data_IF_889069961353
#
_entry.id   IF_889069961353
#
_cell.length_a   1.000
_cell.length_b   1.000
_cell.length_c   1.000
_cell.angle_alpha   90.00
_cell.angle_beta   90.00
_cell.angle_gamma   90.00
#
_symmetry.space_group_name_H-M   'P 1'
#
loop_
_entity.id
_entity.type
_entity.pdbx_description
1 polymer ?
#
# COMPACT_ATOMS: atom_id res chain seq x y z
N UNK A 1 -13.48 23.29 -21.81
CA UNK A 1 -11.91 23.03 -21.48
C UNK A 1 -12.22 24.14 -20.30
N UNK A 2 -11.82 25.23 -19.71
CA UNK A 2 -11.49 25.96 -18.96
C UNK A 2 -12.45 24.81 -17.62
N UNK A 3 -13.78 25.33 -17.54
CA UNK A 3 -14.78 24.58 -16.55
C UNK A 3 -14.57 22.91 -16.12
N UNK A 4 -14.28 22.27 -17.28
CA UNK A 4 -13.93 20.80 -16.90
C UNK A 4 -12.49 20.78 -16.15
N UNK A 5 -11.41 21.65 -16.53
CA UNK A 5 -9.97 21.81 -16.21
C UNK A 5 -10.56 21.91 -14.45
N UNK A 6 -11.88 23.08 -14.03
CA UNK A 6 -11.74 23.52 -12.62
C UNK A 6 -12.76 22.47 -11.92
N UNK A 7 -13.56 21.49 -12.79
CA UNK A 7 -13.77 20.76 -12.11
C UNK A 7 -13.42 19.58 -11.63
N UNK A 8 -12.31 19.15 -12.51
CA UNK A 8 -11.30 18.47 -11.99
C UNK A 8 -10.39 18.74 -10.90
N UNK A 9 -10.11 19.72 -10.50
CA UNK A 9 -9.21 19.99 -9.43
C UNK A 9 -10.45 20.31 -8.37
N UNK A 10 -11.49 20.34 -8.68
CA UNK A 10 -12.40 20.92 -7.31
C UNK A 10 -12.75 19.41 -6.84
N UNK A 11 -12.98 18.00 -7.55
CA UNK A 11 -13.17 16.80 -7.69
C UNK A 11 -11.86 16.66 -6.60
N UNK A 12 -10.68 16.31 -7.05
CA UNK A 12 -9.27 16.48 -6.44
C UNK A 12 -9.22 16.84 -5.07
N UNK A 13 -9.57 18.20 -5.01
CA UNK A 13 -9.26 19.07 -3.53
C UNK A 13 -10.92 17.82 -2.37
N UNK A 14 -12.00 17.77 -3.12
CA UNK A 14 -12.93 17.28 -2.57
C UNK A 14 -12.68 16.00 -2.10
N UNK A 15 -12.06 14.97 -3.16
CA UNK A 15 -12.07 13.45 -2.65
C UNK A 15 -10.64 13.61 -1.57
N UNK A 16 -9.60 15.05 -1.72
CA UNK A 16 -8.62 14.52 -0.53
C UNK A 16 -9.04 15.26 0.73
N UNK A 17 -9.91 15.88 1.15
CA UNK A 17 -10.67 16.42 2.37
C UNK A 17 -11.42 15.10 3.10
N UNK A 18 -11.91 14.42 1.89
CA UNK A 18 -12.68 13.30 2.72
C UNK A 18 -11.75 12.32 3.16
N UNK A 19 -10.99 12.30 2.54
CA UNK A 19 -9.89 11.58 2.70
C UNK A 19 -9.01 11.49 4.25
N UNK A 20 -8.70 13.06 4.49
CA UNK A 20 -7.87 13.66 5.47
C UNK A 20 -8.97 13.24 6.63
N UNK A 21 -10.26 13.67 6.53
CA UNK A 21 -10.93 13.32 7.59
C UNK A 21 -11.30 12.24 8.08
N UNK A 22 -11.62 11.02 7.17
CA UNK A 22 -12.10 9.62 7.17
C UNK A 22 -10.52 8.15 7.39
N UNK A 23 -9.13 8.78 6.81
CA UNK A 23 -8.30 7.60 6.81
C UNK A 23 -7.56 8.16 7.85
N UNK A 24 -7.40 8.87 9.13
CA UNK A 24 -6.49 9.01 10.17
C UNK A 24 -5.80 7.86 10.87
N UNK A 25 -6.93 7.17 11.37
CA UNK A 25 -7.00 6.09 12.26
C UNK A 25 -6.14 5.14 11.68
N UNK A 26 -6.61 4.70 10.63
CA UNK A 26 -6.60 3.23 9.38
C UNK A 26 -5.17 3.41 8.64
N UNK A 27 -4.53 4.86 8.41
CA UNK A 27 -3.04 5.05 8.04
C UNK A 27 -2.21 5.29 9.57
N UNK A 28 -2.59 5.63 10.75
CA UNK A 28 -1.78 5.52 11.94
C UNK A 28 -1.50 3.56 11.92
N UNK A 29 -2.44 3.24 11.99
CA UNK A 29 -2.20 1.23 12.51
C UNK A 29 -2.00 0.95 11.26
N UNK A 30 -1.87 1.17 10.16
CA UNK A 30 -1.03 0.77 9.16
C UNK A 30 0.77 1.21 8.95
N UNK A 31 1.18 2.35 9.57
CA UNK A 31 2.27 3.07 9.81
C UNK A 31 3.01 2.33 11.00
N UNK A 32 2.13 1.45 11.75
CA UNK A 32 2.22 1.07 12.96
C UNK A 32 2.72 -0.28 13.01
N UNK A 33 1.59 -0.86 12.18
CA UNK A 33 2.62 -2.35 11.05
C UNK A 33 3.49 -2.32 10.64
N UNK A 34 4.12 -1.17 9.62
CA UNK A 34 4.83 -1.15 9.23
C UNK A 34 6.48 -1.16 9.68
N UNK A 35 5.92 0.04 10.96
CA UNK A 35 7.23 0.06 11.79
C UNK A 35 7.76 -1.28 12.67
N UNK A 36 6.28 -1.93 13.16
CA UNK A 36 6.88 -2.83 14.21
C UNK A 36 7.42 -4.17 13.34
N UNK A 37 6.80 -4.70 12.28
CA UNK A 37 7.01 -5.23 11.10
C UNK A 37 8.78 -5.09 11.11
N UNK A 38 9.42 -3.95 10.20
CA UNK A 38 10.64 -3.89 10.50
C UNK A 38 11.46 -3.74 11.61
N UNK A 39 11.00 -2.99 12.41
CA UNK A 39 11.92 -3.13 13.92
C UNK A 39 11.78 -5.02 14.33
N UNK A 40 11.25 -5.84 13.94
CA UNK A 40 11.16 -7.29 14.71
C UNK A 40 11.96 -7.88 13.70
N UNK A 41 12.50 -7.71 12.65
CA UNK A 41 13.76 -7.61 11.14
C UNK A 41 12.74 -8.73 10.59
N UNK A 42 10.88 -8.56 10.44
CA UNK A 42 10.15 -8.32 9.14
C UNK A 42 10.53 -7.98 8.15
N UNK A 43 10.23 -8.67 6.81
CA UNK A 43 10.45 -8.43 5.47
C UNK A 43 8.77 -7.33 4.58
N UNK A 44 8.79 -7.25 4.03
CA UNK A 44 7.73 -5.65 3.66
C UNK A 44 8.08 -6.66 1.81
N UNK A 45 6.77 -6.98 2.02
CA UNK A 45 6.04 -7.54 0.38
C UNK A 45 5.09 -6.07 -0.26
N UNK A 46 5.20 -5.53 -1.23
CA UNK A 46 4.21 -4.72 -1.81
C UNK A 46 3.73 -5.05 -3.24
N UNK A 47 2.37 -5.34 -3.46
CA UNK A 47 1.95 -5.52 -4.59
C UNK A 47 0.49 -4.42 -4.98
N UNK A 48 0.36 -4.05 -6.50
CA UNK A 48 -0.73 -3.74 -7.07
C UNK A 48 -1.13 -3.82 -7.86
N UNK A 49 -2.47 -4.28 -8.80
CA UNK A 49 -2.67 -4.05 -10.28
C UNK A 49 -2.40 -2.97 -11.43
N UNK A 50 -2.47 -2.88 -12.55
CA UNK A 50 -2.43 -1.50 -13.16
C UNK A 50 -1.81 -0.32 -13.00
N UNK A 51 -2.65 0.55 -12.73
CA UNK A 51 -2.61 1.74 -12.12
C UNK A 51 -1.70 1.72 -10.42
N UNK A 52 -2.39 1.23 -10.01
CA UNK A 52 -1.27 1.14 -8.71
C UNK A 52 0.00 -0.13 -8.53
N UNK A 53 -0.12 -0.56 -9.09
CA UNK A 53 1.37 -1.19 -9.73
C UNK A 53 2.69 -0.46 -9.34
N UNK A 54 2.51 1.15 -10.00
CA UNK A 54 3.15 2.12 -10.21
C UNK A 54 3.66 2.91 -8.75
N UNK A 55 2.54 2.69 -8.05
CA UNK A 55 2.81 3.36 -6.83
C UNK A 55 3.57 2.19 -5.70
N UNK A 56 2.94 0.47 -6.19
CA UNK A 56 3.70 -0.45 -5.52
C UNK A 56 5.38 -0.21 -5.51
N UNK A 57 5.48 0.26 -6.88
CA UNK A 57 6.97 0.27 -6.72
C UNK A 57 7.65 1.65 -6.18
N UNK A 58 6.79 2.50 -6.52
CA UNK A 58 7.60 3.46 -5.83
C UNK A 58 7.48 4.17 -4.42
N UNK A 59 6.27 3.18 -3.61
CA UNK A 59 6.60 2.77 -1.94
C UNK A 59 7.84 1.92 -1.83
N UNK A 60 7.91 0.61 -2.75
CA UNK A 60 9.28 0.13 -2.43
C UNK A 60 10.62 1.06 -2.74
N UNK A 61 10.69 1.78 -3.48
CA UNK A 61 12.11 2.38 -4.06
C UNK A 61 11.93 3.30 -3.07
N UNK A 62 11.25 4.17 -2.16
CA UNK A 62 11.29 5.23 -1.47
C UNK A 62 12.23 4.17 0.08
N UNK A 63 11.26 3.11 0.53
CA UNK A 63 11.85 2.23 1.56
C UNK A 63 12.97 1.92 1.45
N UNK A 64 13.83 1.29 -0.02
CA UNK A 64 15.15 1.14 -0.25
C UNK A 64 16.02 2.54 -0.11
N UNK A 65 15.62 3.32 -0.64
CA UNK A 65 16.62 4.74 -0.86
C UNK A 65 16.27 5.93 0.39
N UNK A 66 15.49 6.22 1.08
CA UNK A 66 14.69 7.07 1.64
C UNK A 66 14.04 8.17 1.05
N UNK A 67 13.15 8.58 1.64
CA UNK A 67 12.07 9.49 1.33
C UNK A 67 12.85 11.59 1.31
N UNK A 68 13.16 11.38 2.62
CA UNK A 68 13.31 12.82 3.12
C UNK A 68 14.78 12.84 3.75
N UNK A 69 15.72 11.93 3.46
CA UNK A 69 17.28 12.18 4.39
C UNK A 69 17.92 10.62 4.49
N UNK A 70 19.05 10.28 3.72
CA UNK A 70 19.67 9.32 3.86
C UNK A 70 19.75 8.43 4.82
N UNK A 71 19.14 7.44 5.13
CA UNK A 71 19.45 6.09 5.76
C UNK A 71 19.58 4.64 5.39
N UNK A 72 20.30 3.83 6.07
CA UNK A 72 20.01 2.37 5.68
C UNK A 72 18.75 1.74 5.03
N UNK A 73 18.60 1.11 4.20
CA UNK A 73 17.80 0.69 3.24
C UNK A 73 16.45 -0.25 4.15
N UNK A 74 15.01 -0.42 4.42
CA UNK A 74 14.46 -1.32 4.39
C UNK A 74 14.74 -2.35 3.92
N UNK A 75 13.97 -3.75 4.73
CA UNK A 75 13.57 -4.94 4.09
C UNK A 75 12.39 -4.94 3.45
N UNK A 76 12.05 -4.12 2.08
CA UNK A 76 10.81 -3.91 0.92
C UNK A 76 11.17 -4.33 -0.33
N UNK A 77 9.99 -5.30 -0.33
CA UNK A 77 10.16 -5.91 -2.25
C UNK A 77 8.96 -5.32 -2.77
N UNK A 78 8.87 -4.81 -3.71
CA UNK A 78 7.81 -4.74 -4.74
C UNK A 78 7.56 -6.12 -5.71
N UNK A 79 6.62 -6.85 -5.42
CA UNK A 79 6.30 -7.94 -6.27
C UNK A 79 5.77 -7.71 -8.21
N UNK A 80 6.73 -8.54 -8.31
CA UNK A 80 6.91 -8.64 -10.17
C UNK A 80 5.71 -8.92 -11.23
N UNK A 81 4.66 -7.98 -11.50
CA UNK A 81 3.73 -8.10 -12.69
C UNK A 81 4.02 -9.02 -13.75
N UNK A 82 5.30 -9.35 -13.94
CA UNK A 82 5.94 -9.34 -15.68
C UNK A 82 6.51 -11.15 -15.25
N UNK A 83 6.38 -11.38 -13.97
CA UNK A 83 6.95 -12.62 -13.31
C UNK A 83 6.13 -14.13 -14.05
N UNK A 84 6.87 -14.82 -15.25
CA UNK A 84 6.42 -16.11 -16.00
C UNK A 84 5.64 -17.14 -14.70
N UNK A 85 4.30 -16.58 -14.50
CA UNK A 85 3.77 -17.75 -13.79
C UNK A 85 2.76 -18.74 -14.55
N UNK A 86 2.43 -19.71 -14.67
CA UNK A 86 1.73 -20.79 -15.39
C UNK A 86 0.23 -19.82 -15.61
N UNK A 87 -0.31 -19.69 -14.97
CA UNK A 87 -1.80 -18.79 -14.11
C UNK A 87 -1.51 -17.67 -14.05
N UNK A 88 -1.67 -16.67 -14.66
CA UNK A 88 -1.14 -14.75 -14.42
C UNK A 88 -1.97 -14.59 -13.41
N UNK A 89 -3.17 -14.66 -12.53
CA UNK A 89 -3.46 -14.93 -11.28
C UNK A 89 -2.45 -14.66 -10.55
N UNK A 90 -1.68 -16.26 -10.21
CA UNK A 90 -0.73 -16.18 -9.27
C UNK A 90 0.46 -15.68 -8.97
N UNK A 91 0.73 -15.02 -10.05
CA UNK A 91 2.03 -13.89 -10.14
C UNK A 91 2.44 -13.59 -9.08
N UNK A 92 1.32 -13.02 -8.36
CA UNK A 92 2.22 -12.40 -6.91
C UNK A 92 2.38 -13.70 -5.86
N UNK A 93 1.94 -14.39 -5.76
CA UNK A 93 1.18 -15.52 -5.02
C UNK A 93 2.53 -16.29 -5.26
N UNK A 94 3.16 -16.65 -6.32
CA UNK A 94 4.35 -17.46 -6.50
C UNK A 94 5.34 -16.76 -5.83
N UNK A 95 5.33 -14.93 -5.87
CA UNK A 95 6.91 -14.99 -5.27
C UNK A 95 6.53 -15.15 -3.66
N UNK A 96 5.47 -14.57 -2.84
CA UNK A 96 5.45 -14.58 -1.23
C UNK A 96 5.52 -16.60 -0.85
N UNK A 97 5.13 -17.16 -1.60
CA UNK A 97 4.78 -18.81 -1.08
C UNK A 97 6.20 -19.53 -0.99
N UNK A 98 7.28 -18.94 -1.15
CA UNK A 98 8.90 -19.63 -1.38
C UNK A 98 9.06 -18.61 -0.03
N UNK A 99 9.26 -17.45 0.18
CA UNK A 99 9.83 -16.51 1.19
C UNK A 99 9.11 -16.04 2.18
N UNK A 100 8.11 -15.19 2.52
CA UNK A 100 6.68 -14.97 3.07
C UNK A 100 7.06 -15.54 4.41
N UNK A 101 6.97 -15.41 5.56
CA UNK A 101 6.80 -15.92 6.69
C UNK A 101 5.83 -15.30 7.47
N UNK A 102 5.60 -15.69 8.96
CA UNK A 102 5.17 -15.19 10.26
C UNK A 102 5.94 -13.94 10.61
N UNK A 103 5.33 -12.85 10.81
CA UNK A 103 6.12 -11.73 11.23
C UNK A 103 6.17 -10.70 9.73
N UNK A 104 6.08 -11.07 8.40
CA UNK A 104 6.40 -10.63 7.04
C UNK A 104 5.09 -9.56 7.15
N UNK A 105 4.85 -8.75 6.83
CA UNK A 105 4.07 -7.69 5.91
C UNK A 105 3.48 -7.95 4.93
N UNK A 106 2.02 -7.94 4.33
CA UNK A 106 2.08 -7.50 2.70
C UNK A 106 1.48 -6.39 2.56
N UNK A 107 1.75 -5.35 1.73
CA UNK A 107 1.23 -4.03 1.41
C UNK A 107 0.12 -3.77 -0.03
N UNK A 108 -0.84 -3.91 0.11
CA UNK A 108 -1.58 -4.06 -1.24
C UNK A 108 -2.62 -3.07 -1.55
N UNK A 109 -2.14 -2.53 -3.14
CA UNK A 109 -2.91 -1.60 -3.68
C UNK A 109 -3.93 -1.91 -4.48
N UNK A 110 -4.90 -1.46 -4.64
CA UNK A 110 -6.16 -1.58 -5.26
C UNK A 110 -6.81 -0.61 -5.79
N UNK A 111 -6.73 0.27 -6.54
CA UNK A 111 -7.70 0.94 -7.44
C UNK A 111 -9.08 0.79 -8.50
N UNK A 112 -9.52 -0.82 -8.28
CA UNK A 112 -10.30 -1.28 -9.04
C UNK A 112 -10.85 -2.10 -8.33
N UNK A 113 -12.50 -2.03 -9.16
CA UNK A 113 -13.32 -2.78 -8.53
C UNK A 113 -12.95 -4.34 -8.29
N UNK A 114 -12.07 -5.14 -9.37
CA UNK A 114 -11.21 -6.20 -9.44
C UNK A 114 -10.12 -6.80 -8.94
N UNK A 115 -9.48 -7.28 -8.35
CA UNK A 115 -7.94 -7.57 -8.43
C UNK A 115 -7.64 -8.74 -8.06
N UNK A 116 -7.79 -10.05 -8.84
CA UNK A 116 -7.84 -11.77 -9.10
C UNK A 116 -5.78 -11.40 -7.87
N UNK A 117 -5.21 -10.76 -8.89
CA UNK A 117 -3.48 -11.23 -8.87
C UNK A 117 -3.29 -10.99 -7.18
N UNK A 118 -4.31 -9.66 -6.80
CA UNK A 118 -3.97 -8.99 -5.71
C UNK A 118 -4.32 -10.23 -4.00
N UNK A 119 -6.06 -10.95 -5.09
CA UNK A 119 -6.68 -11.52 -3.51
C UNK A 119 -6.20 -12.85 -3.78
N UNK A 120 -5.22 -13.17 -4.43
CA UNK A 120 -4.35 -14.34 -4.71
C UNK A 120 -3.12 -14.36 -4.06
N UNK A 121 -2.59 -13.05 -3.88
CA UNK A 121 -1.12 -12.51 -2.90
C UNK A 121 -1.69 -12.99 -1.80
N UNK A 122 -3.06 -11.98 -1.39
CA UNK A 122 -3.26 -12.16 -0.10
C UNK A 122 -3.99 -13.47 0.56
N UNK A 123 -4.39 -14.63 -0.08
CA UNK A 123 -4.83 -16.31 0.39
C UNK A 123 -3.12 -16.26 0.32
N UNK A 124 -2.51 -16.32 -0.46
CA UNK A 124 -0.96 -16.98 0.06
C UNK A 124 -0.19 -16.02 1.05
N UNK A 125 -0.40 -15.03 1.50
CA UNK A 125 0.29 -14.42 2.62
C UNK A 125 -0.44 -14.79 4.00
N UNK A 126 -2.04 -15.19 4.06
CA UNK A 126 -2.52 -15.13 4.66
C UNK A 126 -2.11 -16.78 5.26
N UNK A 127 -1.82 -17.57 4.27
CA UNK A 127 -1.21 -19.14 4.69
C UNK A 127 0.20 -19.13 4.96
N UNK A 128 0.50 -18.05 5.15
CA UNK A 128 2.09 -17.32 5.59
C UNK A 128 1.81 -17.37 6.84
N UNK A 129 1.03 -17.20 7.57
CA UNK A 129 0.47 -16.08 8.70
C UNK A 129 1.34 -14.78 8.58
N UNK A 130 1.50 -13.97 7.23
CA UNK A 130 1.43 -12.87 7.64
C UNK A 130 0.39 -11.48 7.86
N UNK A 131 0.48 -10.83 8.15
CA UNK A 131 -0.59 -9.52 8.40
C UNK A 131 -0.33 -8.60 7.10
N UNK A 132 -1.46 -8.16 7.11
CA UNK A 132 -1.24 -7.37 5.46
C UNK A 132 -2.66 -5.85 6.37
N UNK A 133 -1.76 -5.33 5.20
CA UNK A 133 -2.50 -3.71 5.07
C UNK A 133 -3.00 -3.57 3.55
N UNK A 134 -4.16 -3.19 3.66
CA UNK A 134 -5.36 -2.65 2.26
C UNK A 134 -5.12 -1.39 2.28
N UNK A 135 -4.36 -0.84 0.92
CA UNK A 135 -5.12 0.21 0.41
C UNK A 135 -6.12 -0.02 -0.86
N UNK A 136 -7.31 0.48 -0.39
CA UNK A 136 -8.51 -0.03 -1.55
C UNK A 136 -9.24 1.65 -2.06
N UNK A 137 -10.40 1.50 -2.27
CA UNK A 137 -11.03 2.03 -2.69
C UNK A 137 -12.66 1.78 -2.36
N UNK A 138 -13.92 2.88 -2.57
CA UNK A 138 -15.26 2.57 -2.61
C UNK A 138 -15.79 1.65 -3.84
N UNK A 139 -15.16 1.59 -4.63
CA UNK A 139 -15.13 0.82 -6.07
C UNK A 139 -14.49 -0.85 -5.47
N UNK A 140 -14.14 -1.36 -4.79
CA UNK A 140 -13.52 -2.77 -4.26
C UNK A 140 -14.31 -3.62 -3.84
N UNK A 141 -14.37 -4.72 -4.19
CA UNK A 141 -15.43 -5.60 -3.92
C UNK A 141 -15.06 -7.21 -3.58
N UNK A 142 -13.71 -6.98 -3.43
CA UNK A 142 -12.85 -8.07 -3.13
C UNK A 142 -11.85 -8.09 -2.15
N UNK A 143 -11.03 -7.58 -1.98
CA UNK A 143 -9.88 -7.23 -1.31
C UNK A 143 -10.40 -7.42 0.34
N UNK A 144 -11.16 -6.39 0.35
CA UNK A 144 -11.58 -6.19 2.23
C UNK A 144 -12.23 -7.40 2.89
N UNK A 145 -13.09 -8.17 1.71
CA UNK A 145 -13.61 -9.54 1.98
C UNK A 145 -12.56 -10.89 2.70
N UNK A 146 -11.29 -10.44 2.10
CA UNK A 146 -10.42 -10.81 2.56
C UNK A 146 -9.49 -10.83 3.69
N UNK A 147 -9.58 -9.92 4.55
CA UNK A 147 -8.55 -8.99 5.36
C UNK A 147 -9.11 -9.53 7.07
N UNK A 148 -8.22 -10.04 8.27
CA UNK A 148 -8.61 -10.49 8.78
C UNK A 148 -8.85 -9.29 10.38
N UNK A 149 -8.64 -9.63 11.31
CA UNK A 149 -9.09 -8.96 12.60
C UNK A 149 -8.02 -7.77 12.90
N UNK A 150 -6.89 -8.24 12.32
CA UNK A 150 -5.49 -7.74 13.09
C UNK A 150 -4.80 -7.04 11.82
N UNK A 151 -5.33 -7.70 10.71
CA UNK A 151 -5.01 -6.55 9.04
C UNK A 151 -5.93 -5.16 8.95
N UNK A 152 -5.33 -4.49 8.34
CA UNK A 152 -5.61 -2.66 8.35
C UNK A 152 -6.24 -2.59 6.99
N UNK A 153 -7.35 -1.86 6.72
CA UNK A 153 -7.95 -1.40 4.96
C UNK A 153 -7.47 0.03 5.73
N UNK A 154 -7.06 0.84 4.63
CA UNK A 154 -7.33 2.03 4.09
C UNK A 154 -8.03 2.30 2.81
N UNK A 155 -9.18 2.62 3.34
CA UNK A 155 -10.30 2.65 2.17
C UNK A 155 -10.79 3.85 1.60
N UNK A 156 -10.03 4.60 0.77
CA UNK A 156 -10.44 5.58 -0.35
C UNK A 156 -11.68 6.00 -0.66
N UNK A 157 -11.94 7.33 0.12
CA UNK A 157 -13.42 7.48 -0.12
C UNK A 157 -13.79 8.27 -1.57
N UNK A 158 -13.49 7.25 -2.94
CA UNK A 158 -13.92 7.85 -3.66
C UNK A 158 -14.33 6.21 -4.81
N UNK A 159 -14.94 6.53 -6.25
CA UNK A 159 -15.05 5.38 -6.90
C UNK A 159 -14.55 5.53 -7.97
N UNK A 160 -14.08 6.57 -8.70
CA UNK A 160 -13.16 7.29 -9.08
C UNK A 160 -11.51 7.02 -9.40
N UNK A 161 -11.66 5.74 -10.31
CA UNK A 161 -10.10 5.23 -10.38
C UNK A 161 -8.80 6.19 -10.37
N UNK A 162 -8.81 7.27 -11.39
CA UNK A 162 -8.20 8.58 -11.15
C UNK A 162 -8.04 9.15 -9.69
N UNK A 163 -8.89 9.36 -9.13
CA UNK A 163 -9.20 9.96 -7.74
C UNK A 163 -8.37 9.05 -6.62
N UNK A 164 -8.55 7.70 -6.84
CA UNK A 164 -8.10 6.55 -6.07
C UNK A 164 -6.27 6.65 -6.55
N UNK A 165 -5.82 6.60 -7.70
CA UNK A 165 -4.81 6.43 -8.34
C UNK A 165 -3.95 7.49 -7.88
N UNK A 166 -4.21 8.60 -7.45
CA UNK A 166 -3.74 9.94 -6.65
C UNK A 166 -3.59 9.81 -5.36
N UNK A 167 -4.27 9.54 -4.76
CA UNK A 167 -4.62 9.01 -3.13
C UNK A 167 -3.72 8.33 -2.89
N UNK A 168 -3.86 6.65 -3.89
CA UNK A 168 -2.60 5.99 -3.49
C UNK A 168 -1.02 6.32 -3.46
N UNK A 169 -0.95 7.44 -4.52
CA UNK A 169 0.74 7.68 -3.97
C UNK A 169 0.47 8.24 -3.24
N UNK A 170 0.08 9.56 -2.65
CA UNK A 170 -0.34 10.31 -1.83
C UNK A 170 0.20 9.82 -0.35
N UNK A 171 -0.99 8.38 -0.60
CA UNK A 171 -0.85 7.70 1.41
C UNK A 171 0.64 6.91 1.25
N UNK A 172 1.01 6.37 0.39
CA UNK A 172 2.21 5.39 0.12
C UNK A 172 3.10 6.39 0.30
N UNK A 173 3.36 7.60 -0.03
CA UNK A 173 4.50 8.81 0.90
C UNK A 173 4.27 9.07 1.71
N UNK A 174 3.01 9.25 2.48
CA UNK A 174 2.67 9.39 4.03
C UNK A 174 3.32 8.14 4.86
N UNK A 175 2.83 6.61 4.44
CA UNK A 175 3.40 5.74 5.29
C UNK A 175 5.27 5.56 5.21
N UNK A 176 5.72 6.28 4.24
CA UNK A 176 7.24 5.95 4.38
C UNK A 176 7.39 7.02 4.86
N UNK A 177 6.92 8.14 4.78
CA UNK A 177 7.60 9.52 5.79
C UNK A 177 7.12 8.93 7.39
N UNK A 178 5.98 8.29 8.00
CA UNK A 178 5.51 8.37 8.76
C UNK A 178 6.51 6.87 9.44
N UNK A 179 6.91 6.04 8.99
CA UNK A 179 7.73 5.11 8.91
C UNK A 179 9.30 5.28 9.44
N UNK A 180 10.01 6.48 8.96
CA UNK A 180 10.94 6.78 8.88
C UNK A 180 11.42 7.77 9.73
N UNK A 181 10.24 9.12 10.13
CA UNK A 181 10.12 9.26 11.80
C UNK A 181 10.16 8.61 12.63
N UNK A 182 9.40 7.29 12.77
CA UNK A 182 8.85 6.62 14.01
C UNK A 182 10.55 5.81 14.05
N UNK A 183 11.04 5.11 12.85
CA UNK A 183 12.54 4.64 13.10
C UNK A 183 13.85 5.20 13.71
N UNK A 184 14.30 6.67 12.64
CA UNK A 184 14.62 7.64 12.92
C UNK A 184 14.62 8.59 13.31
N UNK A 185 14.12 9.04 14.52
CA UNK A 185 13.87 10.54 14.58
C UNK A 185 14.59 11.51 14.60
N UNK A 186 14.37 12.30 13.59
CA UNK A 186 15.16 13.54 13.81
C UNK A 186 15.06 14.23 14.79
N UNK A 187 16.31 14.69 15.42
CA UNK A 187 16.20 15.80 16.29
C UNK A 187 16.16 17.24 15.68
N UNK A 188 14.30 17.96 15.36
CA UNK A 188 14.73 19.02 15.59
C UNK A 188 15.26 19.88 15.99
N UNK A 189 16.48 20.42 14.95
CA UNK A 189 17.28 21.83 15.16
C UNK A 189 16.52 22.82 15.71
N UNK A 190 15.92 23.35 16.85
CA UNK A 190 15.32 24.45 17.48
C UNK A 190 15.92 25.55 16.54
#
# INVERSE_FOLDING_TARGET
>A
MQQQVKSIFTECIQTQIAAADLLQDAVMHAAELLVNTLLNGGKVFCCGERMAHASARHFAHIMLTGLDFERPPFAVTALHADFGAREHEYTFAQQILPSGQTGDLLIVLNASATAPRVCRAMEAALSRGMLIVALTSEADQQVAGLLGPEDVEIRIPSRNSARVSELLLQLVNMLCSLSEQQIFPQELDE
#
